data_IF_262578717984
#
_entry.id   IF_262578717984
#
_cell.length_a   1.000
_cell.length_b   1.000
_cell.length_c   1.000
_cell.angle_alpha   90.00
_cell.angle_beta   90.00
_cell.angle_gamma   90.00
#
_symmetry.space_group_name_H-M   'P 1'
#
loop_
_entity.id
_entity.type
_entity.pdbx_description
1 polymer ?
#
# COMPACT_ATOMS: atom_id res chain seq x y z
N UNK A 1 -1.30 -79.81 -34.46
CA UNK A 1 -1.95 -78.75 -34.99
C UNK A 1 -2.02 -77.72 -34.75
N UNK A 2 -2.47 -76.21 -35.25
CA UNK A 2 -2.00 -75.00 -35.18
C UNK A 2 -2.02 -74.23 -33.93
N UNK A 3 -0.79 -73.79 -32.95
CA UNK A 3 -0.47 -72.66 -32.53
C UNK A 3 -0.73 -71.15 -33.34
N UNK A 4 -1.21 -70.77 -32.09
CA UNK A 4 -1.82 -69.39 -32.41
C UNK A 4 -1.33 -68.62 -31.20
N UNK A 5 0.28 -68.30 -31.61
CA UNK A 5 0.81 -66.33 -30.79
C UNK A 5 -0.69 -65.72 -30.64
N UNK A 6 0.03 -65.10 -29.06
CA UNK A 6 -0.88 -63.93 -29.41
C UNK A 6 0.22 -62.74 -28.77
N UNK A 7 -0.04 -61.92 -29.71
CA UNK A 7 1.27 -60.70 -29.59
C UNK A 7 0.20 -59.96 -28.64
N UNK A 8 1.01 -59.65 -27.40
CA UNK A 8 1.05 -59.07 -26.14
C UNK A 8 1.25 -57.43 -26.84
N UNK A 9 0.32 -56.57 -27.06
CA UNK A 9 0.22 -55.17 -27.40
C UNK A 9 1.01 -54.59 -26.13
N UNK A 10 2.10 -54.09 -25.81
CA UNK A 10 2.47 -52.90 -24.98
C UNK A 10 2.09 -51.72 -25.34
N UNK A 11 0.72 -51.22 -24.10
CA UNK A 11 0.50 -49.87 -24.22
C UNK A 11 1.34 -48.76 -23.64
N UNK A 12 2.73 -48.06 -24.14
CA UNK A 12 3.23 -47.40 -24.01
C UNK A 12 2.51 -46.24 -23.40
N UNK A 13 2.27 -46.36 -22.18
CA UNK A 13 1.44 -45.00 -21.39
C UNK A 13 2.31 -43.81 -21.15
N UNK A 14 3.07 -42.67 -22.18
CA UNK A 14 4.19 -41.50 -21.77
C UNK A 14 2.88 -40.86 -21.22
N UNK A 15 3.26 -41.27 -19.59
CA UNK A 15 3.24 -39.87 -18.46
C UNK A 15 3.92 -38.94 -18.79
N UNK A 16 3.23 -37.91 -19.51
CA UNK A 16 3.92 -36.43 -18.96
C UNK A 16 3.64 -36.03 -18.06
N UNK A 17 5.05 -36.20 -16.79
CA UNK A 17 5.19 -35.41 -15.65
C UNK A 17 5.00 -33.69 -15.65
N UNK A 18 4.06 -33.26 -15.47
CA UNK A 18 4.30 -32.04 -15.63
C UNK A 18 4.67 -31.43 -14.26
N UNK A 19 5.83 -31.35 -14.23
CA UNK A 19 7.00 -30.60 -13.36
C UNK A 19 6.34 -29.33 -12.95
N UNK A 20 5.37 -29.20 -12.09
CA UNK A 20 4.55 -28.06 -11.29
C UNK A 20 6.24 -27.35 -10.49
N UNK A 21 6.96 -26.70 -11.56
CA UNK A 21 8.12 -26.03 -10.41
C UNK A 21 7.43 -25.19 -9.53
N UNK A 22 7.54 -25.91 -8.35
CA UNK A 22 7.36 -25.32 -7.21
C UNK A 22 8.31 -24.59 -6.71
N UNK A 23 8.49 -23.19 -7.16
CA UNK A 23 9.49 -22.29 -6.65
C UNK A 23 9.56 -22.36 -5.15
N UNK A 24 11.09 -22.89 -4.29
CA UNK A 24 10.64 -23.46 -3.18
C UNK A 24 10.90 -22.14 -2.33
N UNK A 25 10.67 -21.57 -1.04
CA UNK A 25 10.56 -20.60 -0.50
C UNK A 25 12.09 -19.94 -0.30
N UNK A 26 13.19 -20.81 0.01
CA UNK A 26 14.27 -20.75 0.02
C UNK A 26 14.77 -19.78 -1.28
N UNK A 27 14.22 -20.26 -2.59
CA UNK A 27 14.96 -20.09 -3.88
C UNK A 27 14.86 -18.21 -4.04
N UNK A 28 13.72 -17.88 -3.81
CA UNK A 28 13.06 -16.60 -3.92
C UNK A 28 13.93 -15.77 -2.71
N UNK A 29 13.71 -15.76 -1.92
CA UNK A 29 14.87 -14.98 -0.85
C UNK A 29 16.42 -14.79 -1.29
N UNK A 30 17.08 -16.28 -1.58
CA UNK A 30 17.91 -16.03 -2.17
C UNK A 30 18.22 -15.08 -3.48
N UNK A 31 17.19 -15.47 -4.53
CA UNK A 31 16.85 -14.28 -5.85
C UNK A 31 16.98 -12.84 -4.97
N UNK A 32 15.93 -12.49 -4.28
CA UNK A 32 15.83 -11.32 -3.27
C UNK A 32 17.10 -10.64 -3.52
N UNK A 33 18.13 -11.30 -2.61
CA UNK A 33 19.21 -11.12 -1.88
C UNK A 33 20.18 -10.85 -3.21
N UNK A 34 19.94 -11.68 -4.21
CA UNK A 34 21.07 -11.75 -5.16
C UNK A 34 20.91 -10.59 -5.85
N UNK A 35 19.76 -9.97 -5.98
CA UNK A 35 19.46 -8.49 -7.18
C UNK A 35 19.72 -7.27 -6.28
N UNK A 36 19.73 -7.45 -4.69
CA UNK A 36 19.92 -6.70 -4.09
C UNK A 36 21.34 -6.12 -3.69
N UNK A 37 21.80 -7.15 -3.94
CA UNK A 37 23.48 -7.31 -3.13
C UNK A 37 24.71 -6.25 -4.27
N UNK A 38 24.79 -5.87 -3.53
CA UNK A 38 26.23 -4.19 -4.04
C UNK A 38 25.30 -2.79 -4.59
N UNK A 39 24.24 -3.12 -4.16
CA UNK A 39 23.28 -1.50 -4.85
C UNK A 39 23.77 -1.02 -3.40
N UNK A 40 24.01 0.66 -3.42
CA UNK A 40 24.19 1.77 -2.75
C UNK A 40 23.10 2.29 -2.59
N UNK A 41 22.31 1.65 -1.96
CA UNK A 41 21.27 1.84 -0.30
C UNK A 41 20.56 0.20 0.14
N UNK A 42 19.65 0.94 0.85
CA UNK A 42 19.67 -0.33 1.95
C UNK A 42 17.91 -0.61 1.84
N UNK A 43 17.89 -1.76 1.12
CA UNK A 43 16.76 -2.30 0.52
C UNK A 43 16.12 -3.21 1.22
N UNK A 44 15.10 -3.25 1.50
CA UNK A 44 14.35 -4.04 2.62
C UNK A 44 13.07 -4.60 1.29
N UNK A 45 12.92 -5.91 1.50
CA UNK A 45 11.91 -6.55 0.60
C UNK A 45 10.78 -7.74 1.11
N UNK A 46 9.39 -7.79 1.16
CA UNK A 46 9.12 -8.69 1.30
C UNK A 46 7.75 -9.04 0.57
N UNK A 47 7.47 -10.39 0.31
CA UNK A 47 6.59 -10.92 -0.70
C UNK A 47 6.07 -11.87 0.00
N UNK A 48 4.60 -11.80 -0.42
CA UNK A 48 3.46 -12.40 0.50
C UNK A 48 3.06 -13.38 -0.66
N UNK A 49 2.89 -14.65 -1.14
CA UNK A 49 2.13 -15.29 -1.49
C UNK A 49 1.67 -16.74 -1.34
N UNK A 50 0.68 -16.86 -1.46
CA UNK A 50 -0.54 -17.28 -0.17
C UNK A 50 -0.24 -17.78 0.94
N UNK A 51 0.18 -18.66 1.50
CA UNK A 51 0.25 -18.90 3.24
C UNK A 51 2.15 -18.39 3.45
N UNK A 52 2.80 -18.58 2.17
CA UNK A 52 4.09 -17.83 2.45
C UNK A 52 4.55 -16.51 2.88
N UNK A 53 5.74 -16.06 3.02
CA UNK A 53 6.15 -15.00 3.37
C UNK A 53 7.95 -14.87 3.44
N UNK A 54 8.23 -14.08 2.02
CA UNK A 54 9.36 -14.49 1.94
C UNK A 54 9.94 -13.01 1.79
N UNK A 55 11.12 -12.55 2.81
CA UNK A 55 11.70 -11.35 3.16
C UNK A 55 13.14 -11.25 3.23
N UNK A 56 14.03 -10.19 2.37
CA UNK A 56 15.17 -9.59 2.75
C UNK A 56 14.83 -7.88 3.41
N UNK A 57 15.98 -8.16 4.45
CA UNK A 57 16.25 -7.11 5.11
C UNK A 57 14.90 -6.80 5.95
N UNK A 58 14.24 -7.22 6.46
CA UNK A 58 12.92 -7.28 6.91
C UNK A 58 12.71 -6.54 8.56
N UNK A 59 14.27 -6.32 9.08
CA UNK A 59 14.26 -5.69 10.64
C UNK A 59 14.68 -4.86 10.55
N UNK A 60 14.84 -4.25 9.42
CA UNK A 60 15.22 -2.63 9.47
C UNK A 60 13.87 -1.78 9.47
N UNK A 61 13.77 -0.79 9.85
CA UNK A 61 13.00 0.66 9.84
C UNK A 61 13.18 1.12 8.39
N UNK A 62 12.30 1.24 7.33
CA UNK A 62 12.02 2.10 6.20
C UNK A 62 11.35 3.35 6.84
N UNK A 63 11.35 4.75 6.38
CA UNK A 63 10.48 5.65 6.51
C UNK A 63 9.62 5.42 5.33
N UNK A 64 8.31 5.64 5.81
CA UNK A 64 7.22 5.38 5.08
C UNK A 64 6.75 6.64 3.48
N UNK A 65 7.91 7.76 4.27
CA UNK A 65 7.33 8.94 3.29
C UNK A 65 5.73 9.08 3.13
N UNK A 66 5.44 9.68 1.83
CA UNK A 66 4.34 9.51 1.61
C UNK A 66 3.51 8.31 1.52
N UNK A 67 3.52 7.16 1.71
CA UNK A 67 3.47 6.00 1.84
C UNK A 67 2.47 6.01 2.86
N UNK A 68 2.59 6.76 4.03
CA UNK A 68 1.76 6.61 4.95
C UNK A 68 0.25 7.53 4.75
N UNK A 69 0.01 7.73 3.63
CA UNK A 69 -1.00 8.30 3.31
C UNK A 69 -2.31 7.70 3.07
N UNK A 70 -1.76 6.04 2.86
CA UNK A 70 -2.45 5.18 2.27
C UNK A 70 -3.03 4.53 4.11
N UNK A 71 -2.03 4.31 5.05
CA UNK A 71 -2.62 4.63 6.37
C UNK A 71 -3.66 5.22 6.98
N UNK A 72 -3.00 6.37 6.73
CA UNK A 72 -4.63 7.57 7.05
C UNK A 72 -5.24 7.12 6.28
N UNK A 73 -5.76 7.69 5.12
CA UNK A 73 -6.68 6.60 3.65
C UNK A 73 -7.75 6.06 4.66
N UNK A 74 -7.27 4.82 4.95
CA UNK A 74 -7.99 3.60 5.91
C UNK A 74 -8.52 3.95 7.21
N UNK A 75 -7.81 4.62 8.13
CA UNK A 75 -8.74 5.15 9.31
C UNK A 75 -9.68 6.37 9.04
N UNK A 76 -9.24 7.16 8.07
CA UNK A 76 -10.28 8.60 7.32
C UNK A 76 -11.65 7.86 6.87
N UNK A 77 -11.47 6.56 6.32
CA UNK A 77 -12.42 5.76 5.31
C UNK A 77 -13.22 5.01 6.72
N UNK A 78 -12.81 4.91 7.54
CA UNK A 78 -13.32 3.69 8.59
C UNK A 78 -14.23 4.46 9.57
N UNK A 79 -13.34 5.88 9.63
CA UNK A 79 -13.92 6.77 10.90
C UNK A 79 -15.38 7.10 9.97
N UNK A 80 -15.42 7.01 8.68
CA UNK A 80 -16.87 7.57 7.80
C UNK A 80 -17.84 6.60 7.71
N UNK A 81 -17.63 5.54 7.97
CA UNK A 81 -18.24 4.42 8.21
C UNK A 81 -19.14 4.65 9.45
N UNK A 82 -18.07 4.54 10.45
CA UNK A 82 -18.75 4.66 11.99
C UNK A 82 -19.44 5.85 12.23
N UNK A 83 -19.41 7.07 11.62
CA UNK A 83 -20.25 8.03 11.58
C UNK A 83 -21.34 8.36 10.45
N UNK A 84 -21.46 7.41 9.84
CA UNK A 84 -22.49 7.84 8.67
C UNK A 84 -22.08 9.22 8.01
N UNK A 85 -20.78 9.02 7.44
CA UNK A 85 -20.24 10.14 6.89
C UNK A 85 -20.24 9.81 5.11
N UNK A 86 -21.22 10.05 4.04
CA UNK A 86 -20.70 9.67 2.62
C UNK A 86 -19.81 10.65 2.10
N UNK A 87 -18.56 10.03 1.02
CA UNK A 87 -18.11 10.54 0.13
C UNK A 87 -18.46 11.66 -0.20
N UNK A 88 -19.95 12.10 -0.75
CA UNK A 88 -20.23 13.05 -1.18
C UNK A 88 -20.09 14.21 0.28
N UNK A 89 -20.28 13.96 1.33
CA UNK A 89 -20.28 14.92 1.98
C UNK A 89 -19.31 16.20 1.72
N UNK A 90 -19.56 17.53 2.37
CA UNK A 90 -18.48 18.78 1.66
C UNK A 90 -18.07 19.46 2.83
N UNK A 91 -17.10 19.77 2.82
CA UNK A 91 -15.96 20.39 4.27
C UNK A 91 -15.51 21.95 3.30
N UNK A 92 -15.32 22.56 4.00
CA UNK A 92 -14.55 23.52 3.44
C UNK A 92 -13.05 23.87 4.53
N UNK A 93 -12.25 23.68 3.94
CA UNK A 93 -10.35 23.98 4.56
C UNK A 93 -10.70 25.26 4.35
N UNK A 94 -9.95 26.00 5.45
CA UNK A 94 -9.80 27.32 6.31
C UNK A 94 -8.36 28.21 5.56
N UNK A 95 -8.05 29.40 5.83
CA UNK A 95 -6.91 29.58 5.91
C UNK A 95 -5.82 28.95 6.98
N UNK A 96 -6.09 28.45 7.65
CA UNK A 96 -5.15 27.93 8.76
C UNK A 96 -5.12 26.14 8.15
N UNK A 97 -5.57 26.37 7.35
CA UNK A 97 -5.59 24.71 6.71
C UNK A 97 -5.24 24.38 5.84
N UNK A 98 -4.47 25.79 5.16
CA UNK A 98 -3.86 25.62 3.84
C UNK A 98 -2.26 26.21 3.69
N UNK A 99 -1.19 25.30 3.99
CA UNK A 99 -0.04 25.81 3.41
C UNK A 99 0.13 25.90 2.28
N UNK A 100 0.72 27.74 1.90
CA UNK A 100 0.98 27.48 0.21
C UNK A 100 1.97 27.30 -0.14
N UNK A 101 3.35 26.79 0.64
CA UNK A 101 4.13 26.57 0.37
C UNK A 101 4.69 25.12 -0.06
N UNK A 102 3.65 24.27 0.80
CA UNK A 102 3.81 22.78 0.82
C UNK A 102 3.52 22.07 -0.75
N UNK A 103 3.60 20.85 -0.69
CA UNK A 103 3.63 20.29 -2.10
C UNK A 103 1.85 19.61 -2.15
N UNK A 104 0.83 20.52 -2.33
CA UNK A 104 -0.34 20.50 -3.01
C UNK A 104 -0.86 20.87 -4.61
N UNK A 105 -1.53 19.81 -4.95
CA UNK A 105 -1.89 20.12 -6.52
C UNK A 105 -3.43 20.67 -6.16
N UNK A 106 -3.58 20.23 -4.90
CA UNK A 106 -5.48 21.09 -4.83
C UNK A 106 -5.15 22.56 -4.60
N UNK A 107 -3.87 23.17 -3.74
CA UNK A 107 -3.89 24.31 -3.56
C UNK A 107 -3.92 24.80 -4.90
N UNK A 108 -2.79 24.36 -6.03
CA UNK A 108 -2.61 24.70 -7.07
C UNK A 108 -3.52 24.66 -7.97
N UNK A 109 -4.64 23.98 -7.91
CA UNK A 109 -5.75 24.07 -8.66
C UNK A 109 -6.35 25.38 -8.52
N UNK A 110 -6.50 25.79 -6.97
CA UNK A 110 -8.19 26.57 -6.60
C UNK A 110 -7.46 27.47 -5.97
N UNK A 111 -5.48 28.09 -6.60
CA UNK A 111 -5.40 29.31 -5.43
C UNK A 111 -6.00 29.80 -4.84
N UNK A 112 -6.19 29.21 -3.75
CA UNK A 112 -7.80 30.05 -2.67
C UNK A 112 -7.30 29.34 -1.36
N UNK A 113 -7.03 30.24 -0.40
CA UNK A 113 -7.34 30.00 0.95
C UNK A 113 -8.45 29.30 1.59
N UNK A 114 -9.05 29.33 1.14
CA UNK A 114 -10.52 28.77 1.54
C UNK A 114 -11.46 27.98 0.28
N UNK A 115 -11.26 26.47 0.18
CA UNK A 115 -11.39 25.84 -0.64
C UNK A 115 -12.73 24.41 -0.06
N UNK A 116 -13.81 24.24 -0.98
CA UNK A 116 -14.80 23.79 -0.31
C UNK A 116 -14.89 22.09 -1.40
N UNK A 117 -14.21 20.94 -1.00
CA UNK A 117 -14.88 19.98 -1.53
C UNK A 117 -15.43 19.06 -0.80
N UNK A 118 -15.70 17.45 -1.57
CA UNK A 118 -15.95 16.40 -0.71
C UNK A 118 -15.22 15.72 -0.07
N UNK A 119 -15.30 15.17 1.06
CA UNK A 119 -14.54 14.34 1.58
C UNK A 119 -13.61 13.55 0.50
N UNK A 120 -14.52 12.44 -0.47
CA UNK A 120 -13.96 11.58 -1.54
C UNK A 120 -13.12 12.58 -2.28
N UNK A 121 -13.41 13.76 -2.80
CA UNK A 121 -12.49 15.02 -3.65
C UNK A 121 -11.10 14.76 -2.80
N UNK A 122 -11.22 15.05 -1.24
CA UNK A 122 -9.85 15.13 -1.19
C UNK A 122 -8.95 14.10 0.06
N UNK A 123 -9.51 13.20 -0.02
CA UNK A 123 -8.91 11.61 0.33
C UNK A 123 -8.31 11.04 -1.15
N UNK A 124 -8.99 11.71 -2.42
CA UNK A 124 -8.62 11.59 -3.75
C UNK A 124 -7.69 12.27 -3.85
N UNK A 125 -7.12 13.54 -3.29
CA UNK A 125 -5.85 14.60 -3.48
C UNK A 125 -4.98 13.86 -3.05
N UNK A 126 -5.40 13.39 -1.66
CA UNK A 126 -4.47 12.68 -0.47
C UNK A 126 -3.68 11.43 -1.58
N UNK A 127 -4.73 10.75 -1.82
CA UNK A 127 -3.97 9.66 -1.98
C UNK A 127 -3.20 9.40 -3.73
N UNK A 128 -3.93 9.63 -4.39
CA UNK A 128 -3.49 9.94 -6.27
C UNK A 128 -2.80 10.98 -6.32
N UNK A 129 -2.70 12.13 -5.48
CA UNK A 129 -1.24 13.37 -6.31
C UNK A 129 -0.76 13.44 -4.71
N UNK A 130 -0.26 12.85 -4.12
CA UNK A 130 0.19 13.16 -2.91
C UNK A 130 -0.04 14.75 -2.14
N UNK A 131 -1.31 15.25 -2.02
CA UNK A 131 -1.17 15.88 -1.43
C UNK A 131 -1.25 16.37 0.21
N UNK A 132 -0.57 17.61 0.74
CA UNK A 132 -0.09 18.08 1.62
C UNK A 132 -0.70 18.56 2.98
N UNK A 133 -1.78 19.06 1.80
CA UNK A 133 -2.78 20.04 2.62
C UNK A 133 -4.17 18.92 2.99
N UNK A 134 -4.41 18.26 2.20
CA UNK A 134 -5.43 17.61 2.24
C UNK A 134 -4.94 16.38 3.19
N UNK A 135 -3.76 16.12 3.25
CA UNK A 135 -3.48 14.98 4.50
C UNK A 135 -3.57 15.75 6.08
N UNK A 136 -2.93 16.78 5.85
CA UNK A 136 -2.94 17.23 6.66
C UNK A 136 -4.42 17.34 7.45
N UNK A 137 -4.98 17.87 6.83
CA UNK A 137 -6.76 18.09 7.32
C UNK A 137 -7.14 16.45 7.45
N UNK A 138 -7.40 15.48 7.21
CA UNK A 138 -7.92 14.60 7.08
C UNK A 138 -7.17 13.49 8.04
N UNK A 139 -5.56 14.19 9.19
CA UNK A 139 -5.26 13.72 9.57
C UNK A 139 -6.01 14.31 11.27
N UNK A 140 -6.27 15.87 11.16
CA UNK A 140 -6.75 16.22 11.89
C UNK A 140 -8.56 15.77 12.27
N UNK A 141 -9.16 15.30 11.14
CA UNK A 141 -10.37 15.20 11.00
C UNK A 141 -10.67 13.47 12.01
N UNK A 142 -9.34 12.76 12.11
CA UNK A 142 -9.71 11.61 12.25
C UNK A 142 -9.04 11.62 13.97
N UNK A 143 -8.56 13.08 14.36
CA UNK A 143 -8.58 13.24 15.92
C UNK A 143 -6.72 13.22 15.72
N UNK A 144 -6.07 13.48 14.56
CA UNK A 144 -4.57 13.73 14.95
C UNK A 144 -3.82 12.08 14.64
N UNK A 145 -2.40 11.93 14.14
CA UNK A 145 -1.89 10.87 13.48
C UNK A 145 -1.79 9.68 14.27
N UNK A 146 -1.77 10.02 16.12
CA UNK A 146 -1.81 8.86 16.81
C UNK A 146 -3.16 7.65 16.64
N UNK A 147 -3.91 8.60 16.19
CA UNK A 147 -5.12 7.32 16.02
C UNK A 147 -5.61 6.94 14.97
N UNK A 148 -4.64 7.38 13.65
CA UNK A 148 -3.76 6.56 12.57
C UNK A 148 -3.15 5.18 12.81
N UNK A 149 -2.15 6.03 13.89
CA UNK A 149 -1.31 4.83 14.27
C UNK A 149 -2.01 3.67 15.25
N UNK A 150 -2.58 3.60 15.88
CA UNK A 150 -3.39 2.93 17.36
C UNK A 150 -4.21 2.24 16.15
N UNK A 151 -5.41 2.93 14.95
CA UNK A 151 -6.42 2.17 14.48
C UNK A 151 -5.26 0.99 13.50
N UNK A 152 -4.07 1.21 13.04
CA UNK A 152 -3.27 0.39 12.02
C UNK A 152 -2.95 -0.86 13.47
N UNK A 153 -2.69 -0.62 14.37
CA UNK A 153 -2.21 -1.43 15.70
C UNK A 153 -3.08 -2.77 15.67
N UNK A 154 -4.54 -1.41 15.89
CA UNK A 154 -5.46 -2.52 15.96
C UNK A 154 -5.94 -3.66 14.82
N UNK A 155 -5.82 -2.93 13.70
CA UNK A 155 -6.15 -4.18 12.36
C UNK A 155 -4.48 -5.43 12.98
N UNK A 156 -3.69 -5.59 14.08
CA UNK A 156 -3.04 -6.43 14.18
C UNK A 156 -1.68 -5.87 13.47
N UNK A 157 -1.34 -5.16 13.08
CA UNK A 157 0.07 -5.07 12.29
C UNK A 157 0.85 -4.29 13.01
N UNK A 158 2.21 -5.00 13.82
CA UNK A 158 2.44 -4.09 14.42
C UNK A 158 3.77 -3.42 13.68
N UNK A 159 5.27 -3.97 13.70
CA UNK A 159 6.34 -3.22 13.34
C UNK A 159 6.05 -1.59 12.11
N UNK A 160 5.33 -0.95 12.79
CA UNK A 160 4.87 0.19 12.21
C UNK A 160 5.12 1.16 13.53
N UNK A 161 5.19 2.41 12.98
CA UNK A 161 5.16 3.78 13.89
C UNK A 161 5.01 5.28 12.77
N UNK A 162 3.67 5.84 12.99
CA UNK A 162 3.16 7.12 12.64
C UNK A 162 2.72 7.80 13.55
N UNK A 163 3.66 8.55 13.95
CA UNK A 163 3.72 10.22 15.15
C UNK A 163 4.16 11.08 14.21
N UNK A 164 4.50 11.29 12.89
CA UNK A 164 4.54 12.92 12.37
C UNK A 164 3.22 12.84 11.09
N UNK A 165 3.04 14.33 10.71
CA UNK A 165 2.51 15.06 9.93
C UNK A 165 3.05 15.27 9.08
N UNK A 166 2.36 15.52 7.45
CA UNK A 166 3.14 16.45 6.57
C UNK A 166 3.75 18.10 7.06
N UNK A 167 2.81 18.44 8.06
CA UNK A 167 3.83 19.91 8.53
C UNK A 167 4.94 19.70 9.36
N UNK A 168 4.63 18.51 10.10
CA UNK A 168 5.99 18.22 11.31
C UNK A 168 7.18 17.96 10.07
N UNK A 169 6.90 16.69 9.69
CA UNK A 169 8.13 16.68 8.79
C UNK A 169 8.62 17.88 7.75
N UNK A 170 7.96 18.62 7.14
CA UNK A 170 8.53 19.77 6.19
C UNK A 170 9.55 20.69 7.60
N UNK A 171 9.09 20.62 8.72
CA UNK A 171 9.94 21.84 9.58
C UNK A 171 10.88 21.22 9.66
N UNK A 172 11.02 20.05 9.64
CA UNK A 172 12.44 19.12 9.93
C UNK A 172 12.22 17.53 9.17
N UNK A 173 12.86 17.78 8.27
CA UNK A 173 12.89 16.72 7.13
C UNK A 173 13.29 15.25 7.87
N UNK A 174 13.97 15.58 9.00
CA UNK A 174 14.68 14.08 9.96
C UNK A 174 13.61 13.26 10.51
N UNK A 175 11.99 14.71 10.98
CA UNK A 175 11.22 13.76 11.21
C UNK A 175 10.12 13.04 10.14
N UNK A 176 10.78 12.73 9.10
CA UNK A 176 10.29 11.88 7.61
C UNK A 176 10.81 10.03 8.39
N UNK A 177 11.81 10.22 9.62
CA UNK A 177 12.19 8.97 9.62
C UNK A 177 11.54 8.90 10.59
N UNK A 178 10.70 8.99 11.67
CA UNK A 178 9.91 8.44 12.66
C UNK A 178 8.78 7.66 12.16
N UNK A 179 8.28 8.34 11.09
CA UNK A 179 7.52 7.36 10.58
C UNK A 179 7.53 6.23 9.21
N UNK A 180 7.19 5.24 9.92
CA UNK A 180 8.33 3.97 9.75
C UNK A 180 7.57 2.58 9.48
N UNK A 181 7.80 1.51 8.57
CA UNK A 181 7.59 0.30 9.16
C UNK A 181 8.49 -0.43 8.59
N UNK A 182 8.15 -1.68 8.51
CA UNK A 182 9.21 -2.97 7.75
C UNK A 182 8.36 -3.20 6.65
N UNK A 183 8.97 -4.11 5.69
CA UNK A 183 8.25 -4.43 4.06
C UNK A 183 7.20 -5.15 4.27
N UNK A 184 7.38 -6.26 5.51
CA UNK A 184 6.17 -7.33 6.01
C UNK A 184 5.43 -6.58 6.45
N UNK A 185 4.87 -5.65 7.51
CA UNK A 185 4.08 -5.12 7.75
C UNK A 185 3.38 -4.28 6.80
N UNK A 186 3.91 -3.23 5.87
CA UNK A 186 2.95 -3.14 5.28
C UNK A 186 2.39 -4.37 4.00
N UNK A 187 3.24 -5.21 3.71
CA UNK A 187 2.91 -6.07 2.70
C UNK A 187 1.14 -7.15 3.74
N UNK A 188 1.70 -7.17 4.73
CA UNK A 188 0.11 -7.86 5.90
C UNK A 188 -1.01 -6.93 5.49
N UNK A 189 -0.48 -5.54 5.68
CA UNK A 189 -1.64 -4.26 5.93
C UNK A 189 -2.06 -4.46 4.67
N UNK A 190 -1.37 -4.40 3.58
CA UNK A 190 -1.86 -4.38 2.41
C UNK A 190 -3.57 -5.76 1.77
N UNK A 191 -2.45 -6.85 2.06
CA UNK A 191 -3.01 -8.21 2.08
C UNK A 191 -4.48 -8.45 2.74
N UNK A 192 -4.66 -7.65 4.19
CA UNK A 192 -5.50 -7.47 5.13
C UNK A 192 -6.74 -6.70 4.25
N UNK A 193 -5.89 -5.71 3.79
CA UNK A 193 -7.49 -4.91 3.05
C UNK A 193 -8.10 -5.60 1.84
N UNK A 194 -7.12 -6.32 1.39
CA UNK A 194 -7.70 -6.68 0.13
C UNK A 194 -8.44 -8.28 0.67
N UNK A 195 -7.93 -8.94 1.29
CA UNK A 195 -8.84 -9.85 1.74
C UNK A 195 -9.78 -10.10 3.06
N UNK A 196 -9.34 -9.40 3.80
CA UNK A 196 -10.72 -9.11 5.01
C UNK A 196 -11.33 -7.90 4.66
N UNK A 197 -12.67 -7.79 5.53
CA UNK A 197 -13.77 -6.33 5.54
C UNK A 197 -12.82 -5.28 6.30
N UNK A 198 -11.91 -4.87 6.23
CA UNK A 198 -11.24 -3.91 6.76
C UNK A 198 -12.46 -2.55 6.22
N UNK A 199 -12.77 -2.58 5.49
CA UNK A 199 -13.69 -1.26 4.77
C UNK A 199 -14.97 -2.08 4.36
N UNK A 200 -15.71 -0.86 3.96
CA UNK A 200 -17.35 -1.29 3.03
C UNK A 200 -16.76 -1.46 1.80
N UNK A 201 -17.77 -2.61 0.73
CA UNK A 201 -17.38 -2.72 -0.16
C UNK A 201 -17.22 -1.19 -1.15
N UNK A 202 -18.15 -0.46 -0.46
CA UNK A 202 -18.06 0.75 -1.54
C UNK A 202 -16.87 1.82 -1.27
N UNK A 203 -16.28 1.64 0.00
CA UNK A 203 -15.33 2.54 0.69
C UNK A 203 -13.83 1.96 -0.20
N UNK A 204 -13.96 0.56 -0.30
CA UNK A 204 -13.05 -0.32 -0.88
C UNK A 204 -12.74 0.25 -2.17
N UNK A 205 -14.05 -0.08 -2.99
CA UNK A 205 -13.74 0.31 -4.36
C UNK A 205 -13.19 1.56 -4.61
N UNK A 206 -13.84 2.43 -3.82
CA UNK A 206 -13.40 3.97 -3.84
C UNK A 206 -11.50 4.32 -3.65
N UNK A 207 -11.04 3.39 -2.78
CA UNK A 207 -9.92 3.75 -1.93
C UNK A 207 -9.00 3.17 -3.34
N UNK A 208 -9.40 1.97 -3.82
CA UNK A 208 -8.56 0.85 -4.72
C UNK A 208 -8.69 2.17 -6.07
N UNK A 209 -9.54 2.82 -6.65
CA UNK A 209 -9.83 3.37 -7.87
C UNK A 209 -8.90 4.80 -7.50
N UNK A 210 -8.80 5.82 -6.27
CA UNK A 210 -7.81 6.35 -5.83
C UNK A 210 -6.40 6.38 -5.70
N UNK A 211 -5.74 4.56 -5.58
CA UNK A 211 -4.96 4.29 -5.78
C UNK A 211 -4.43 3.78 -6.65
N UNK A 212 -4.73 3.30 -7.66
CA UNK A 212 -4.90 3.24 -9.31
C UNK A 212 -4.73 4.21 -10.20
N UNK A 213 -4.91 5.68 -9.80
CA UNK A 213 -5.32 6.52 -10.10
C UNK A 213 -3.90 7.31 -9.81
N UNK A 214 -2.83 6.90 -8.93
CA UNK A 214 -1.98 7.28 -8.15
C UNK A 214 -0.98 8.09 -9.23
N UNK A 215 -0.65 9.00 -9.24
CA UNK A 215 0.28 9.55 -10.56
C UNK A 215 2.02 9.42 -10.42
N UNK A 216 2.05 9.34 -9.58
CA UNK A 216 3.60 8.68 -8.86
C UNK A 216 4.33 7.70 -9.05
N UNK A 217 5.84 7.37 -8.92
CA UNK A 217 6.30 5.91 -9.05
C UNK A 217 5.90 4.80 -10.36
N UNK A 218 5.64 5.24 -11.15
CA UNK A 218 5.15 4.83 -12.65
C UNK A 218 6.32 4.19 -13.27
N UNK A 219 8.01 4.72 -12.92
CA UNK A 219 9.19 4.04 -12.92
C UNK A 219 9.45 2.82 -11.81
N UNK A 220 8.98 2.89 -10.81
CA UNK A 220 9.33 1.49 -10.27
C UNK A 220 8.80 0.18 -10.09
N UNK A 221 7.53 0.22 -9.61
CA UNK A 221 6.48 -1.51 -9.58
C UNK A 221 6.12 -1.65 -10.87
N UNK A 222 5.47 -0.32 -11.42
CA UNK A 222 4.69 -0.69 -12.75
C UNK A 222 5.82 -0.90 -13.76
N UNK A 223 7.17 -0.20 -13.56
CA UNK A 223 7.63 -0.60 -14.62
C UNK A 223 8.72 -1.86 -15.07
N UNK A 224 8.04 -2.39 -13.67
CA UNK A 224 9.34 -3.75 -13.88
C UNK A 224 8.38 -4.91 -13.82
N UNK A 225 6.90 -5.18 -13.87
CA UNK A 225 5.93 -5.91 -14.49
C UNK A 225 5.67 -6.05 -16.01
N UNK A 226 5.46 -7.10 -16.50
CA UNK A 226 5.20 -7.56 -17.80
C UNK A 226 3.93 -6.26 -18.17
N UNK A 227 4.20 -5.81 -19.40
CA UNK A 227 3.44 -5.48 -20.20
C UNK A 227 2.42 -6.20 -20.85
N UNK A 228 1.26 -6.69 -20.42
CA UNK A 228 0.18 -6.85 -21.40
C UNK A 228 0.28 -6.28 -22.76
#
# INVERSE_FOLDING_TARGET
MKSRSLLSKAVVSSLLLFQVLSVSASDLTSDIQEVIKGKKAQVGVAVLYKDDAFTANNDDQYPLMSVFKFHIALAVLKKMEKEGIPLTAVVTLGPSDIDTKTWSPMYKKYKSKKITLSYGDLINYMVSQSDNNACNWLINFVGGIQNVNDFIKNLGIDRIQLIETEKSMEQDIRKSYNNWSTPLSVTQLLRKVYTEKVLSDEHFAFLEKAMLASASGKDKFRAGLPKD
#
